data_IF_237142089435
#
_entry.id   IF_237142089435
#
_cell.length_a   1.000
_cell.length_b   1.000
_cell.length_c   1.000
_cell.angle_alpha   90.00
_cell.angle_beta   90.00
_cell.angle_gamma   90.00
#
_symmetry.space_group_name_H-M   'P 1'
#
loop_
_entity.id
_entity.type
_entity.pdbx_description
1 polymer ?
#
# COMPACT_ATOMS: atom_id res chain seq x y z
N UNK A 1 12.22 -15.01 18.72
CA UNK A 1 11.09 -15.37 20.31
C UNK A 1 9.85 -14.85 19.62
N UNK A 2 9.13 -15.14 20.15
CA UNK A 2 7.36 -14.75 19.46
C UNK A 2 7.00 -14.20 20.58
N UNK A 3 6.99 -12.32 20.50
CA UNK A 3 6.31 -11.74 21.32
C UNK A 3 4.89 -11.94 20.73
N UNK A 4 3.70 -12.18 22.06
CA UNK A 4 2.46 -12.88 21.75
C UNK A 4 1.60 -11.70 21.36
N UNK A 5 0.56 -11.96 20.75
CA UNK A 5 -0.71 -10.80 20.53
C UNK A 5 -1.44 -10.28 21.75
N UNK A 6 -1.11 -10.88 22.82
CA UNK A 6 -1.72 -9.98 23.77
C UNK A 6 -0.39 -9.16 24.36
N UNK A 7 0.58 -9.06 24.45
CA UNK A 7 1.55 -8.57 24.54
C UNK A 7 1.67 -6.97 24.08
N UNK A 8 1.33 -7.28 22.35
CA UNK A 8 1.22 -6.10 21.65
C UNK A 8 -0.13 -5.20 21.69
N UNK A 9 -1.45 -6.43 22.12
CA UNK A 9 -2.34 -5.19 22.53
C UNK A 9 -2.77 -4.73 23.93
N UNK A 10 -1.46 -5.30 25.33
CA UNK A 10 -1.56 -4.44 26.08
C UNK A 10 -0.41 -3.33 26.20
N UNK A 11 0.36 -3.34 25.13
CA UNK A 11 1.28 -2.21 24.30
C UNK A 11 0.34 -1.10 24.27
N UNK A 12 -0.76 -1.33 23.29
CA UNK A 12 -1.34 -0.45 22.34
C UNK A 12 -2.13 0.01 23.79
N UNK A 13 -2.83 -0.46 24.50
CA UNK A 13 -3.56 -0.11 25.61
C UNK A 13 -3.57 0.77 27.14
N UNK A 14 -1.69 0.23 26.85
CA UNK A 14 -1.29 1.37 27.78
C UNK A 14 -0.47 2.51 27.06
N UNK A 15 -0.28 2.33 25.99
CA UNK A 15 -0.10 3.85 25.02
C UNK A 15 -1.30 4.61 25.13
N UNK A 16 -2.31 4.17 24.93
CA UNK A 16 -4.13 4.79 24.35
C UNK A 16 -4.15 5.33 26.14
N UNK A 17 -4.13 4.24 27.07
CA UNK A 17 -4.83 4.86 28.67
C UNK A 17 -3.80 6.35 28.48
N UNK A 18 -2.23 6.48 28.27
CA UNK A 18 -1.64 7.56 28.83
C UNK A 18 -1.42 8.76 27.88
N UNK A 19 -2.19 8.16 26.54
CA UNK A 19 -2.72 9.53 25.94
C UNK A 19 -4.31 9.92 26.57
N UNK A 20 -4.90 9.10 27.10
CA UNK A 20 -5.84 9.71 27.53
C UNK A 20 -5.84 10.67 28.57
N UNK A 21 -4.77 10.31 29.61
CA UNK A 21 -4.28 10.65 30.89
C UNK A 21 -3.42 12.24 30.47
N UNK A 22 -3.28 12.05 29.35
CA UNK A 22 -2.50 13.73 28.95
C UNK A 22 -4.07 14.27 28.46
N UNK A 23 -4.77 13.50 27.77
CA UNK A 23 -5.98 14.65 27.31
C UNK A 23 -6.71 14.81 28.60
N UNK A 24 -6.90 13.86 29.60
CA UNK A 24 -7.55 15.24 30.65
C UNK A 24 -6.92 16.03 31.58
N UNK A 25 -5.78 15.91 31.43
CA UNK A 25 -4.67 17.20 32.03
C UNK A 25 -4.71 18.07 31.42
N UNK A 26 -5.10 18.28 30.28
CA UNK A 26 -4.95 19.39 29.36
C UNK A 26 -6.66 20.06 29.07
N UNK A 27 -7.76 19.58 29.88
CA UNK A 27 -8.87 20.03 29.82
C UNK A 27 -8.86 20.28 31.06
N UNK A 28 -8.54 19.96 32.29
CA UNK A 28 -8.26 20.29 33.97
C UNK A 28 -7.39 21.48 33.94
N UNK A 29 -6.58 22.04 32.65
CA UNK A 29 -6.05 23.16 32.84
C UNK A 29 -6.02 24.02 32.11
N UNK A 30 -7.70 24.41 31.61
CA UNK A 30 -8.16 25.60 30.97
C UNK A 30 -8.82 26.11 31.96
N UNK A 31 -9.42 25.31 33.09
CA UNK A 31 -10.73 26.42 33.79
C UNK A 31 -10.05 27.18 35.25
N UNK A 32 -8.87 27.47 34.85
CA UNK A 32 -8.16 28.55 35.62
C UNK A 32 -7.17 29.71 35.32
N UNK A 33 -7.88 30.52 34.42
CA UNK A 33 -8.22 31.54 33.63
C UNK A 33 -8.71 32.71 34.73
N UNK A 34 -7.94 33.69 34.88
CA UNK A 34 -8.79 34.76 35.72
C UNK A 34 -7.83 35.94 34.92
N UNK A 35 -9.11 37.12 34.65
CA UNK A 35 -9.48 38.31 33.64
C UNK A 35 -8.37 39.00 33.96
N UNK A 36 -8.02 39.68 32.80
CA UNK A 36 -6.20 40.50 33.31
C UNK A 36 -6.51 42.21 33.99
N UNK A 37 -5.51 42.35 34.69
CA UNK A 37 -4.95 44.01 34.84
C UNK A 37 -4.70 44.50 33.84
N UNK A 38 -5.38 46.01 33.65
CA UNK A 38 -4.64 47.04 32.68
C UNK A 38 -3.41 47.93 33.37
N UNK A 39 -2.48 48.30 33.00
CA UNK A 39 -1.50 49.79 32.99
C UNK A 39 0.20 49.77 32.50
N UNK A 40 0.93 50.61 31.76
CA UNK A 40 0.07 51.49 31.28
C UNK A 40 1.42 51.64 29.95
N UNK A 41 1.60 52.94 29.51
CA UNK A 41 2.59 53.71 28.47
C UNK A 41 3.84 54.21 29.12
N UNK A 42 4.78 53.95 29.10
CA UNK A 42 5.89 55.32 28.75
C UNK A 42 7.63 54.58 28.42
N UNK A 43 7.87 55.78 28.19
CA UNK A 43 9.62 55.61 28.20
C UNK A 43 10.66 54.77 27.29
N UNK A 44 10.90 55.46 26.13
CA UNK A 44 12.61 54.96 25.41
C UNK A 44 13.66 54.10 25.50
N UNK A 45 13.80 54.11 24.49
CA UNK A 45 15.69 53.96 23.93
C UNK A 45 16.74 54.09 24.58
N UNK A 46 17.34 52.86 24.39
CA UNK A 46 18.77 52.88 23.42
C UNK A 46 19.39 51.68 23.19
N UNK A 47 19.97 51.45 21.67
CA UNK A 47 21.02 50.14 21.38
C UNK A 47 22.14 50.88 21.79
N UNK A 48 23.56 50.07 22.01
CA UNK A 48 24.47 50.10 21.06
C UNK A 48 24.83 48.48 20.37
N UNK A 49 25.47 48.53 18.90
CA UNK A 49 25.65 47.42 18.34
C UNK A 49 27.54 47.43 18.72
N UNK A 50 27.63 45.62 18.70
CA UNK A 50 28.79 45.45 17.32
C UNK A 50 30.25 45.60 17.64
N UNK A 51 31.26 44.48 17.63
CA UNK A 51 31.21 43.46 16.59
C UNK A 51 31.63 42.12 16.90
N UNK A 52 31.43 41.39 15.13
CA UNK A 52 31.75 39.83 14.78
C UNK A 52 33.01 41.02 14.25
N UNK A 53 34.05 39.70 13.69
CA UNK A 53 35.01 39.68 13.34
C UNK A 53 35.15 38.38 11.59
N UNK A 54 35.06 39.22 10.69
CA UNK A 54 35.25 38.37 9.93
C UNK A 54 36.85 37.96 9.45
N UNK A 55 37.20 36.36 8.00
CA UNK A 55 37.58 36.80 7.40
C UNK A 55 37.71 35.26 6.96
N UNK A 56 37.76 34.54 5.77
CA UNK A 56 37.02 34.61 4.58
C UNK A 56 37.34 33.82 3.03
N UNK A 57 36.94 33.70 2.50
CA UNK A 57 37.33 32.87 1.24
C UNK A 57 37.12 31.42 1.11
N UNK A 58 36.08 30.77 0.00
CA UNK A 58 35.60 31.54 -0.95
C UNK A 58 34.39 30.53 -1.50
N UNK A 59 33.22 30.90 -2.08
CA UNK A 59 32.24 30.56 -3.32
C UNK A 59 32.55 29.94 -4.35
N UNK A 60 32.36 29.45 -5.29
CA UNK A 60 32.08 28.91 -6.56
C UNK A 60 29.75 28.33 -6.77
N UNK A 61 29.44 28.97 -7.45
CA UNK A 61 28.04 28.51 -7.72
C UNK A 61 28.34 27.82 -8.47
N UNK A 62 27.23 26.63 -8.44
CA UNK A 62 26.03 26.86 -9.64
C UNK A 62 24.84 26.30 -8.72
N UNK A 63 23.74 26.60 -9.95
CA UNK A 63 22.51 25.63 -10.10
C UNK A 63 21.81 26.08 -8.40
N UNK A 64 20.79 26.65 -7.97
CA UNK A 64 20.02 26.99 -7.06
C UNK A 64 18.55 26.58 -7.78
N UNK A 65 18.06 25.16 -7.13
CA UNK A 65 16.68 24.65 -7.65
C UNK A 65 15.59 24.89 -6.21
N UNK A 66 15.08 25.82 -6.28
CA UNK A 66 13.85 26.49 -5.34
C UNK A 66 13.12 24.94 -4.90
N UNK A 67 13.10 24.97 -3.46
CA UNK A 67 12.30 24.01 -2.86
C UNK A 67 11.71 24.50 -2.03
N UNK A 68 10.63 25.74 -2.11
CA UNK A 68 9.71 26.30 -1.21
C UNK A 68 8.47 26.58 -1.41
N UNK A 69 7.33 25.89 -2.18
CA UNK A 69 6.39 25.95 -2.11
C UNK A 69 4.83 24.98 -2.24
N UNK A 70 4.68 24.28 -1.22
CA UNK A 70 3.41 23.13 -1.20
C UNK A 70 2.53 23.42 -0.12
N UNK A 71 1.49 24.31 -0.44
CA UNK A 71 0.64 24.87 1.18
C UNK A 71 -0.35 23.43 0.95
N UNK A 72 -0.84 23.28 2.43
CA UNK A 72 -1.73 22.35 3.22
C UNK A 72 -2.79 21.50 2.10
N UNK A 73 -2.45 20.28 1.47
CA UNK A 73 -4.02 19.60 0.87
C UNK A 73 -3.81 18.27 1.78
N UNK A 74 -5.21 18.55 2.27
CA UNK A 74 -5.96 17.07 2.76
C UNK A 74 -5.44 15.61 2.33
N UNK A 75 -4.78 14.89 2.92
CA UNK A 75 -4.82 13.62 2.07
C UNK A 75 -6.49 12.60 1.54
N UNK A 76 -6.36 12.63 -0.05
CA UNK A 76 -7.51 12.30 -0.42
C UNK A 76 -7.99 11.24 -0.41
N UNK A 77 -9.33 11.02 -0.20
CA UNK A 77 -10.51 9.56 0.44
C UNK A 77 -9.68 8.49 -0.65
N UNK A 78 -9.07 7.30 0.10
CA UNK A 78 -9.33 5.96 -1.06
C UNK A 78 -10.42 5.39 -1.48
N UNK A 79 -10.89 5.77 -2.09
CA UNK A 79 -11.58 5.10 -3.55
C UNK A 79 -10.69 3.69 -3.64
N UNK A 80 -11.52 2.73 -3.03
CA UNK A 80 -10.91 1.08 -3.23
C UNK A 80 -11.80 0.83 -4.67
N UNK A 81 -11.75 1.05 -5.78
CA UNK A 81 -12.51 0.63 -6.87
C UNK A 81 -12.70 -0.95 -7.04
N UNK A 82 -14.28 -1.37 -6.66
CA UNK A 82 -15.16 -2.33 -6.28
C UNK A 82 -16.21 -1.90 -6.99
N UNK A 83 -16.28 -1.37 -8.37
CA UNK A 83 -17.49 -1.11 -9.05
C UNK A 83 -17.42 -2.55 -9.95
N UNK A 84 -18.71 -2.92 -10.17
CA UNK A 84 -19.16 -3.62 -10.95
C UNK A 84 -18.84 -3.80 -12.68
N UNK A 85 -18.86 -4.59 -13.49
CA UNK A 85 -19.01 -4.83 -14.72
C UNK A 85 -19.98 -3.78 -15.81
N UNK A 86 -20.14 -2.78 -16.32
CA UNK A 86 -20.90 -2.18 -17.43
C UNK A 86 -19.78 -2.51 -18.37
N UNK A 87 -19.85 -3.22 -19.87
CA UNK A 87 -19.29 -3.42 -21.11
C UNK A 87 -19.96 -3.01 -22.18
N UNK A 88 -20.14 -2.01 -22.70
CA UNK A 88 -20.68 -1.91 -23.88
C UNK A 88 -19.70 -1.65 -25.06
N UNK A 89 -19.89 -2.27 -26.71
CA UNK A 89 -19.05 -2.47 -27.87
C UNK A 89 -17.70 -2.19 -27.85
N UNK A 90 -17.09 -2.17 -28.98
CA UNK A 90 -17.62 -2.89 -30.37
C UNK A 90 -17.14 -3.87 -31.39
N UNK A 91 -17.52 -4.86 -31.64
CA UNK A 91 -17.50 -5.57 -32.41
C UNK A 91 -16.62 -5.69 -33.60
N UNK A 92 -15.45 -6.71 -34.26
CA UNK A 92 -15.61 -6.70 -35.08
C UNK A 92 -15.26 -8.10 -36.16
N UNK A 93 -15.76 -8.75 -36.83
CA UNK A 93 -15.87 -10.36 -36.90
C UNK A 93 -14.34 -10.69 -37.90
N UNK A 94 -14.19 -12.11 -37.66
CA UNK A 94 -14.08 -12.96 -38.63
C UNK A 94 -13.20 -14.20 -38.52
N UNK A 95 -14.04 -15.29 -38.66
CA UNK A 95 -13.50 -16.78 -39.10
C UNK A 95 -14.36 -17.72 -37.95
N UNK A 96 -14.82 -18.87 -38.45
CA UNK A 96 -15.88 -19.79 -37.98
C UNK A 96 -14.81 -21.27 -37.69
N UNK A 97 -15.76 -21.91 -36.84
CA UNK A 97 -15.63 -23.29 -36.82
C UNK A 97 -16.54 -23.86 -35.60
N UNK A 98 -17.71 -24.57 -35.64
CA UNK A 98 -18.09 -25.71 -35.28
C UNK A 98 -18.39 -25.84 -33.51
N UNK A 99 -19.57 -26.44 -33.29
CA UNK A 99 -20.69 -26.84 -33.47
C UNK A 99 -21.72 -26.98 -31.83
N UNK A 100 -22.55 -27.00 -31.55
CA UNK A 100 -24.08 -27.29 -32.09
C UNK A 100 -24.83 -26.93 -30.53
N UNK A 101 -26.36 -26.44 -30.88
CA UNK A 101 -27.15 -25.61 -31.31
C UNK A 101 -27.95 -24.16 -30.34
N UNK A 102 -27.77 -23.38 -30.51
CA UNK A 102 -28.36 -22.24 -30.28
C UNK A 102 -29.42 -22.03 -31.32
N UNK A 103 -31.00 -21.68 -30.69
CA UNK A 103 -31.77 -21.34 -31.35
C UNK A 103 -32.16 -19.65 -31.48
N UNK A 104 -31.63 -19.37 -32.88
CA UNK A 104 -31.74 -17.79 -33.32
C UNK A 104 -33.27 -17.61 -33.56
N UNK A 105 -33.81 -16.93 -32.89
CA UNK A 105 -34.89 -15.91 -33.38
C UNK A 105 -34.46 -14.44 -32.92
N UNK A 106 -33.98 -13.88 -34.44
CA UNK A 106 -33.69 -12.64 -34.23
C UNK A 106 -34.57 -11.67 -34.61
N UNK A 107 -34.74 -11.18 -33.40
CA UNK A 107 -35.95 -9.51 -33.80
C UNK A 107 -36.25 -8.75 -32.46
N UNK A 108 -35.73 -7.48 -33.25
CA UNK A 108 -35.08 -6.40 -32.40
C UNK A 108 -36.20 -5.77 -30.85
N UNK A 109 -35.75 -5.98 -29.77
CA UNK A 109 -35.47 -5.19 -28.67
C UNK A 109 -34.28 -5.53 -27.49
N UNK A 110 -33.71 -4.59 -26.93
CA UNK A 110 -33.13 -4.42 -25.98
C UNK A 110 -34.01 -5.22 -24.49
N UNK A 111 -34.30 -6.09 -24.35
CA UNK A 111 -34.93 -6.75 -23.50
C UNK A 111 -34.06 -7.19 -22.38
N UNK A 112 -33.70 -6.55 -21.27
CA UNK A 112 -32.72 -6.46 -20.60
C UNK A 112 -33.51 -7.39 -19.36
N UNK A 113 -33.28 -8.57 -19.27
CA UNK A 113 -33.65 -9.88 -18.61
C UNK A 113 -34.47 -9.46 -16.45
N UNK A 114 -35.44 -9.65 -16.98
CA UNK A 114 -36.00 -9.77 -15.16
C UNK A 114 -34.56 -9.47 -14.39
N UNK A 115 -34.26 -11.05 -14.72
CA UNK A 115 -32.86 -11.55 -13.58
C UNK A 115 -31.52 -10.36 -13.65
N UNK A 116 -31.20 -9.74 -14.83
CA UNK A 116 -30.46 -8.88 -15.09
C UNK A 116 -31.17 -7.57 -14.15
N UNK A 117 -32.57 -7.24 -14.05
CA UNK A 117 -32.77 -5.75 -13.77
C UNK A 117 -32.84 -6.30 -11.88
N UNK A 118 -33.26 -7.51 -11.55
CA UNK A 118 -32.89 -7.49 -10.33
C UNK A 118 -31.69 -8.02 -9.71
N UNK A 119 -30.74 -8.21 -10.88
CA UNK A 119 -29.03 -7.91 -10.56
C UNK A 119 -28.71 -6.70 -10.28
N UNK A 120 -29.00 -5.52 -11.12
CA UNK A 120 -28.84 -4.50 -10.94
C UNK A 120 -29.42 -3.70 -9.84
N UNK A 121 -30.59 -4.03 -9.42
CA UNK A 121 -31.73 -3.50 -8.19
C UNK A 121 -30.43 -4.13 -6.43
N UNK A 122 -29.96 -5.21 -6.66
CA UNK A 122 -29.38 -5.62 -5.69
C UNK A 122 -28.30 -5.12 -5.87
N UNK A 123 -27.37 -4.71 -6.48
CA UNK A 123 -25.96 -4.29 -6.93
C UNK A 123 -26.28 -2.57 -6.33
N UNK A 124 -27.08 -1.53 -6.66
CA UNK A 124 -27.06 -0.26 -6.89
C UNK A 124 -28.05 0.04 -5.16
N UNK A 125 -28.47 -0.93 -4.44
CA UNK A 125 -29.12 -0.55 -3.18
C UNK A 125 -28.09 -1.81 -1.94
N UNK A 126 -26.95 -2.19 -2.93
CA UNK A 126 -26.53 -2.54 -1.95
C UNK A 126 -26.95 -4.05 -0.60
N UNK A 127 -28.06 -4.26 -1.54
CA UNK A 127 -29.26 -5.55 -0.70
C UNK A 127 -28.32 -7.12 -0.68
N UNK A 128 -27.99 -7.15 0.86
CA UNK A 128 -27.79 -8.19 1.44
C UNK A 128 -28.53 -9.54 1.18
N UNK A 129 -27.27 -10.36 0.46
CA UNK A 129 -27.50 -11.64 0.02
C UNK A 129 -28.71 -12.87 0.77
N UNK A 130 -28.42 -12.42 1.97
CA UNK A 130 -29.88 -13.57 2.60
C UNK A 130 -31.40 -12.63 2.15
N UNK A 131 -31.20 -11.23 1.67
CA UNK A 131 -32.58 -10.72 1.62
C UNK A 131 -32.71 -11.32 -0.12
N UNK A 132 -31.69 -11.18 -0.88
CA UNK A 132 -32.03 -11.23 -2.35
C UNK A 132 -32.27 -13.08 -2.60
N UNK A 133 -31.95 -13.96 -1.84
CA UNK A 133 -32.11 -15.29 -1.60
C UNK A 133 -33.87 -15.62 -1.30
N UNK A 134 -34.43 -14.67 -0.01
CA UNK A 134 -35.53 -14.29 0.58
C UNK A 134 -36.56 -14.47 -0.95
N UNK A 135 -35.95 -13.04 -1.34
CA UNK A 135 -37.24 -12.61 -2.46
C UNK A 135 -36.97 -13.66 -3.89
N UNK A 136 -35.64 -14.16 -4.15
CA UNK A 136 -35.86 -15.44 -5.53
C UNK A 136 -36.26 -16.75 -4.69
N UNK A 137 -36.44 -16.83 -3.38
CA UNK A 137 -37.63 -17.82 -3.38
C UNK A 137 -38.66 -17.42 -3.16
N UNK A 138 -39.26 -16.03 -2.82
CA UNK A 138 -40.80 -16.17 -3.02
C UNK A 138 -40.78 -15.69 -4.48
N UNK A 139 -40.05 -15.38 -5.51
CA UNK A 139 -40.54 -15.19 -6.90
C UNK A 139 -40.45 -16.42 -7.47
N UNK A 140 -39.60 -17.65 -7.12
CA UNK A 140 -40.12 -19.16 -7.79
C UNK A 140 -41.07 -19.63 -7.62
N UNK A 141 -41.44 -19.34 -6.21
CA UNK A 141 -43.12 -19.68 -6.06
C UNK A 141 -44.26 -19.91 -7.21
N UNK A 142 -44.04 -18.68 -7.95
CA UNK A 142 -44.85 -18.13 -8.58
C UNK A 142 -44.72 -18.55 -10.39
N UNK A 143 -45.50 -19.05 -10.79
CA UNK A 143 -45.46 -19.67 -12.54
C UNK A 143 -44.55 -19.30 -13.13
N UNK A 144 -44.71 -17.93 -13.23
CA UNK A 144 -43.57 -16.94 -14.28
C UNK A 144 -42.46 -17.06 -14.44
N UNK A 145 -42.15 -17.66 -12.68
CA UNK A 145 -40.24 -17.67 -12.66
C UNK A 145 -39.84 -19.23 -11.83
N UNK A 146 -40.12 -19.79 -12.41
CA UNK A 146 -39.83 -20.99 -11.91
C UNK A 146 -38.50 -21.54 -12.17
N UNK A 147 -38.11 -20.82 -13.71
CA UNK A 147 -36.39 -20.60 -14.02
C UNK A 147 -35.17 -19.90 -13.45
N UNK A 148 -35.79 -19.14 -12.65
CA UNK A 148 -35.00 -18.44 -11.45
C UNK A 148 -34.09 -19.05 -10.70
N UNK A 149 -33.18 -18.60 -10.15
CA UNK A 149 -31.95 -19.11 -9.64
C UNK A 149 -32.74 -18.58 -7.93
N UNK A 150 -32.12 -19.76 -7.04
CA UNK A 150 -32.79 -19.62 -5.54
C UNK A 150 -31.62 -18.61 -4.39
N UNK A 151 -29.99 -19.33 -5.44
CA UNK A 151 -28.84 -18.47 -4.67
C UNK A 151 -28.83 -17.30 -5.34
N UNK A 152 -28.42 -16.26 -4.39
CA UNK A 152 -28.49 -14.68 -5.18
C UNK A 152 -26.95 -15.12 -6.19
N UNK A 153 -26.15 -15.84 -5.38
CA UNK A 153 -24.81 -15.58 -6.12
C UNK A 153 -24.80 -16.61 -7.38
N UNK A 154 -26.00 -17.35 -7.85
CA UNK A 154 -26.46 -17.56 -8.98
C UNK A 154 -26.91 -16.66 -9.91
N UNK A 155 -27.52 -16.01 -9.56
CA UNK A 155 -28.57 -14.60 -10.03
C UNK A 155 -26.92 -13.59 -10.56
N UNK A 156 -26.35 -13.25 -9.44
CA UNK A 156 -25.02 -12.42 -10.07
C UNK A 156 -24.18 -13.25 -10.74
N UNK A 157 -24.02 -14.44 -11.93
CA UNK A 157 -23.52 -15.18 -12.04
C UNK A 157 -22.29 -15.43 -11.84
N UNK A 158 -21.85 -16.03 -10.46
CA UNK A 158 -20.38 -16.01 -9.53
C UNK A 158 -20.44 -17.62 -10.11
N UNK A 159 -18.73 -17.51 -10.75
CA UNK A 159 -18.15 -18.76 -11.32
C UNK A 159 -17.95 -19.62 -10.23
N UNK A 160 -18.93 -21.10 -11.20
CA UNK A 160 -18.88 -22.01 -9.73
C UNK A 160 -17.39 -23.03 -10.21
N UNK A 161 -16.82 -22.76 -11.32
CA UNK A 161 -15.85 -23.62 -11.61
C UNK A 161 -14.37 -22.88 -10.95
N UNK A 162 -13.57 -24.39 -10.39
CA UNK A 162 -12.41 -23.09 -9.58
C UNK A 162 -11.47 -23.03 -10.63
N UNK A 163 -10.88 -22.17 -10.23
CA UNK A 163 -10.09 -21.29 -11.61
C UNK A 163 -9.30 -22.56 -11.70
N UNK A 164 -8.38 -22.91 -12.29
CA UNK A 164 -6.99 -23.75 -12.70
C UNK A 164 -6.28 -22.71 -12.26
N UNK A 165 -5.86 -21.79 -11.94
CA UNK A 165 -4.95 -21.08 -11.82
C UNK A 165 -4.44 -20.49 -10.56
N UNK A 166 -5.43 -20.97 -9.32
CA UNK A 166 -4.52 -20.96 -8.16
C UNK A 166 -3.77 -21.79 -7.58
N UNK A 167 -2.99 -20.85 -7.26
CA UNK A 167 -1.50 -21.76 -6.92
C UNK A 167 -1.29 -22.50 -5.41
N UNK A 168 -0.35 -23.16 -5.16
CA UNK A 168 -0.34 -23.15 -4.19
C UNK A 168 1.14 -22.85 -3.13
N UNK A 169 1.48 -21.74 -2.61
CA UNK A 169 2.56 -21.33 -2.08
C UNK A 169 2.19 -21.45 -0.79
N UNK A 170 3.48 -22.01 0.05
CA UNK A 170 3.46 -23.05 1.14
C UNK A 170 3.33 -21.78 2.38
N UNK A 171 2.72 -21.56 3.09
CA UNK A 171 1.14 -22.92 3.71
C UNK A 171 0.04 -22.32 3.18
N UNK A 172 -0.46 -21.42 2.47
CA UNK A 172 -1.72 -21.39 1.47
C UNK A 172 -1.77 -21.57 0.14
N UNK A 173 -2.54 -20.23 -0.79
CA UNK A 173 -2.69 -20.07 -1.91
C UNK A 173 -2.63 -19.15 -2.39
N UNK A 174 -2.35 -18.92 -3.83
CA UNK A 174 -1.95 -17.86 -4.53
C UNK A 174 -2.85 -17.72 -5.42
N UNK A 175 -3.75 -16.76 -5.72
CA UNK A 175 -4.30 -15.91 -7.03
C UNK A 175 -3.61 -14.97 -7.88
N UNK A 176 -3.29 -14.81 -9.55
CA UNK A 176 -2.35 -13.95 -10.19
C UNK A 176 -3.62 -13.37 -10.88
N UNK A 177 -3.64 -12.18 -10.35
CA UNK A 177 -4.76 -11.14 -11.62
C UNK A 177 -3.81 -10.62 -13.12
N UNK A 178 -2.04 -10.67 -13.29
CA UNK A 178 -1.94 -9.84 -13.86
C UNK A 178 -1.85 -8.80 -13.84
N UNK A 179 -0.71 -7.77 -13.94
CA UNK A 179 -0.16 -6.60 -14.14
C UNK A 179 -0.81 -5.87 -15.41
N UNK A 180 -0.75 -6.83 -16.55
CA UNK A 180 -1.47 -6.88 -17.68
C UNK A 180 -2.91 -5.99 -17.43
N UNK A 181 -3.40 -6.98 -16.99
CA UNK A 181 -5.27 -6.67 -16.72
C UNK A 181 -5.36 -5.11 -16.23
N UNK A 182 -4.78 -5.12 -14.88
CA UNK A 182 -4.97 -3.79 -14.13
C UNK A 182 -4.29 -2.48 -15.13
N UNK A 183 -3.33 -2.84 -15.81
CA UNK A 183 -3.04 -1.85 -16.74
C UNK A 183 -3.55 -1.50 -18.34
N UNK A 184 -4.33 -2.46 -18.83
CA UNK A 184 -5.44 -1.93 -19.50
C UNK A 184 -6.87 -2.05 -19.19
N UNK A 185 -7.76 -1.94 -17.72
CA UNK A 185 -8.41 -1.24 -17.28
C UNK A 185 -8.42 0.23 -16.51
N UNK A 186 -6.98 0.50 -16.29
CA UNK A 186 -7.30 1.47 -15.86
C UNK A 186 -6.09 3.13 -16.28
N UNK A 187 -5.18 2.50 -17.78
CA UNK A 187 -4.48 3.29 -18.63
C UNK A 187 -5.49 4.51 -19.04
N UNK A 188 -4.70 5.57 -19.57
CA UNK A 188 -5.35 6.15 -20.04
C UNK A 188 -4.98 6.12 -21.92
N UNK A 189 -6.09 5.86 -23.03
CA UNK A 189 -5.53 5.73 -24.20
C UNK A 189 -4.94 6.38 -24.99
N UNK A 190 -4.09 6.94 -24.73
CA UNK A 190 -3.34 8.25 -25.40
C UNK A 190 -1.84 8.23 -24.39
N UNK A 191 -1.49 7.19 -23.73
CA UNK A 191 -0.63 6.60 -22.98
C UNK A 191 0.78 6.49 -23.66
N UNK A 192 1.98 7.69 -23.37
CA UNK A 192 3.12 7.45 -24.74
C UNK A 192 4.02 6.49 -24.04
N UNK A 193 3.99 6.39 -22.38
CA UNK A 193 4.39 5.27 -21.66
C UNK A 193 3.98 4.99 -20.40
N UNK A 194 4.23 3.88 -19.64
CA UNK A 194 3.13 3.57 -18.35
C UNK A 194 4.43 3.46 -17.38
N UNK A 195 3.93 4.17 -16.24
CA UNK A 195 4.96 4.32 -14.68
C UNK A 195 4.37 3.38 -14.06
N UNK A 196 4.79 2.32 -13.49
CA UNK A 196 3.85 1.67 -12.21
C UNK A 196 4.76 1.73 -10.43
N UNK A 197 3.55 1.81 -9.44
CA UNK A 197 4.11 1.41 -8.88
C UNK A 197 3.70 0.31 -8.40
N UNK A 198 4.58 -0.40 -7.54
CA UNK A 198 4.13 -1.50 -6.89
C UNK A 198 3.85 -1.59 -5.39
N UNK A 199 2.57 -2.11 -4.28
CA UNK A 199 2.69 -2.45 -3.18
C UNK A 199 2.63 -3.74 -2.79
N UNK A 200 3.57 -3.90 -1.90
CA UNK A 200 3.36 -4.77 -1.06
C UNK A 200 3.15 -4.89 0.59
N UNK A 201 1.92 -5.64 1.05
CA UNK A 201 1.72 -5.42 2.70
C UNK A 201 1.40 -6.74 3.18
N UNK A 202 0.85 -6.98 4.57
CA UNK A 202 0.27 -7.91 5.39
C UNK A 202 -0.88 -7.79 5.67
N UNK A 203 -2.28 -8.61 5.50
CA UNK A 203 -3.42 -7.73 5.89
C UNK A 203 -3.11 -8.80 6.89
N UNK A 204 -3.95 -8.78 8.22
CA UNK A 204 -4.07 -9.93 9.12
C UNK A 204 -5.83 -9.61 8.72
N UNK A 205 -6.86 -10.92 8.44
CA UNK A 205 -8.18 -11.00 8.00
C UNK A 205 -9.11 -10.73 9.48
N UNK A 206 -8.22 -11.13 10.42
CA UNK A 206 -9.37 -11.65 11.69
C UNK A 206 -8.36 -11.13 12.82
N UNK A 207 -8.95 -11.06 14.30
CA UNK A 207 -8.02 -10.83 15.44
C UNK A 207 -8.20 -12.30 16.38
N UNK A 208 -8.57 -13.32 15.86
CA UNK A 208 -8.65 -14.13 16.92
C UNK A 208 -8.25 -15.85 15.97
N UNK A 209 -8.10 -15.63 14.17
CA UNK A 209 -7.53 -16.83 13.30
C UNK A 209 -6.05 -16.08 13.09
N UNK A 210 -5.70 -17.12 12.30
CA UNK A 210 -3.99 -16.66 11.82
C UNK A 210 -4.37 -15.90 9.92
N UNK A 211 -5.59 -16.28 9.80
CA UNK A 211 -5.84 -15.83 8.98
C UNK A 211 -5.66 -14.12 8.14
N UNK A 212 -4.67 -14.21 7.08
CA UNK A 212 -4.09 -13.27 6.36
C UNK A 212 -4.02 -13.37 4.65
N UNK A 213 -4.24 -11.96 3.76
CA UNK A 213 -4.03 -11.74 2.78
C UNK A 213 -2.33 -11.23 2.52
N UNK A 214 -1.77 -11.66 1.95
CA UNK A 214 -0.88 -11.02 1.24
C UNK A 214 -0.56 -9.94 -0.16
N UNK A 215 -1.51 -9.28 -0.52
CA UNK A 215 -1.85 -8.67 -1.85
C UNK A 215 -0.49 -8.04 -2.63
N UNK A 216 -0.04 -8.35 -3.79
CA UNK A 216 0.89 -7.56 -4.54
C UNK A 216 -0.22 -6.61 -5.02
N UNK A 217 -0.36 -5.38 -5.11
CA UNK A 217 -1.03 -4.02 -5.52
C UNK A 217 -0.26 -3.39 -6.61
N UNK A 218 -0.78 -2.92 -7.28
CA UNK A 218 -0.22 -2.03 -8.18
C UNK A 218 -1.01 -0.25 -8.20
N UNK A 219 -0.76 0.66 -8.48
CA UNK A 219 -1.28 1.90 -9.62
C UNK A 219 -0.09 2.66 -10.18
N UNK A 220 -0.84 3.13 -11.62
CA UNK A 220 0.03 3.76 -12.64
C UNK A 220 0.29 5.23 -12.10
N UNK A 221 1.21 5.34 -12.10
CA UNK A 221 1.84 6.76 -11.22
C UNK A 221 1.77 7.96 -12.11
N UNK A 222 2.04 7.91 -13.38
CA UNK A 222 1.99 9.21 -14.47
C UNK A 222 0.26 9.47 -14.99
N UNK A 223 -0.31 9.08 -14.09
CA UNK A 223 -2.14 9.19 -14.53
C UNK A 223 -2.51 10.19 -13.62
N UNK A 224 -3.41 10.89 -13.83
CA UNK A 224 -4.10 11.82 -12.50
C UNK A 224 -5.04 11.14 -11.10
N UNK A 225 -6.05 10.59 -12.31
CA UNK A 225 -6.53 9.88 -11.21
C UNK A 225 -5.82 7.87 -10.75
N UNK A 226 -4.73 8.62 -9.72
CA UNK A 226 -4.21 6.79 -8.95
C UNK A 226 -5.42 5.99 -9.04
N UNK A 227 -5.42 4.80 -9.52
CA UNK A 227 -6.28 3.63 -9.13
C UNK A 227 -5.54 2.68 -8.79
N UNK A 228 -5.71 1.96 -7.58
CA UNK A 228 -5.11 0.96 -7.07
C UNK A 228 -5.77 -0.39 -7.20
N UNK A 229 -4.93 -1.02 -8.34
CA UNK A 229 -5.32 -2.49 -8.26
C UNK A 229 -4.46 -3.83 -7.77
N UNK A 230 -5.45 -4.64 -7.58
CA UNK A 230 -4.80 -6.50 -7.72
C UNK A 230 -3.88 -6.97 -8.81
N UNK A 231 -2.52 -7.01 -8.32
CA UNK A 231 -1.43 -7.79 -9.40
C UNK A 231 -1.67 -8.92 -9.04
N UNK A 232 -1.34 -8.88 -7.90
CA UNK A 232 -1.47 -10.86 -6.96
C UNK A 232 -1.86 -11.02 -5.70
N UNK A 233 -2.50 -11.92 -5.49
CA UNK A 233 -3.44 -11.85 -3.76
C UNK A 233 -3.01 -13.61 -3.22
N UNK A 234 -2.17 -13.14 -2.42
CA UNK A 234 -2.05 -14.77 -1.16
C UNK A 234 -3.09 -14.99 -0.10
N UNK A 235 -3.62 -15.93 -0.12
CA UNK A 235 -4.08 -16.35 1.24
C UNK A 235 -3.78 -17.53 2.16
N UNK A 236 -3.56 -17.36 3.26
CA UNK A 236 -3.01 -18.65 4.36
C UNK A 236 -3.38 -18.13 5.96
N UNK A 237 -2.85 -19.33 6.14
CA UNK A 237 -2.96 -19.18 8.11
C UNK A 237 -2.21 -18.22 8.81
N UNK A 238 -0.99 -18.02 7.98
CA UNK A 238 0.53 -17.95 7.78
C UNK A 238 0.91 -16.62 6.95
N UNK A 239 2.24 -16.15 7.08
CA UNK A 239 3.00 -15.77 5.66
C UNK A 239 3.08 -16.25 4.88
N UNK A 240 3.45 -16.58 3.24
CA UNK A 240 4.27 -17.05 2.79
C UNK A 240 5.44 -17.30 2.90
N UNK A 241 5.91 -18.70 3.25
CA UNK A 241 7.07 -19.50 3.92
C UNK A 241 8.61 -18.51 2.76
N UNK A 242 8.38 -18.81 1.93
CA UNK A 242 9.25 -18.02 0.86
C UNK A 242 8.73 -16.38 0.08
N UNK A 243 9.19 -15.89 -0.32
CA UNK A 243 9.03 -14.60 -0.95
C UNK A 243 8.94 -15.16 -2.56
N UNK A 244 10.00 -15.48 -2.83
CA UNK A 244 10.55 -16.05 -4.13
C UNK A 244 9.41 -16.60 -4.84
N UNK A 245 8.93 -18.09 -3.94
CA UNK A 245 7.71 -18.95 -4.30
C UNK A 245 6.50 -17.79 -4.53
N UNK A 246 6.53 -16.65 -3.76
CA UNK A 246 5.42 -15.93 -3.61
C UNK A 246 5.24 -14.70 -4.66
N UNK A 247 6.39 -14.69 -5.24
CA UNK A 247 6.79 -13.21 -5.85
C UNK A 247 6.94 -13.87 -8.03
N UNK A 248 7.05 -14.60 -7.90
CA UNK A 248 7.21 -15.44 -9.19
C UNK A 248 6.53 -15.11 -10.15
N UNK A 249 5.46 -15.47 -10.32
CA UNK A 249 4.17 -14.85 -11.14
C UNK A 249 4.50 -13.55 -11.97
N UNK A 250 4.22 -12.72 -10.75
CA UNK A 250 4.41 -11.43 -10.92
C UNK A 250 5.89 -10.77 -11.24
N UNK A 251 7.01 -11.71 -10.81
CA UNK A 251 8.55 -11.12 -11.55
C UNK A 251 8.31 -11.33 -13.67
N UNK A 252 7.48 -12.85 -13.92
CA UNK A 252 7.96 -13.18 -14.70
C UNK A 252 6.72 -12.01 -15.88
N UNK A 253 5.39 -11.98 -15.38
CA UNK A 253 4.65 -10.72 -15.63
C UNK A 253 5.39 -9.32 -15.83
N UNK A 254 5.59 -8.77 -14.51
CA UNK A 254 6.44 -7.46 -15.39
C UNK A 254 7.77 -7.65 -16.30
N UNK A 255 8.54 -8.68 -16.36
CA UNK A 255 9.30 -8.95 -17.52
C UNK A 255 9.22 -8.91 -18.54
N UNK A 256 8.15 -9.77 -19.07
CA UNK A 256 7.01 -9.54 -20.07
C UNK A 256 6.59 -8.47 -20.56
N UNK A 257 6.14 -7.76 -19.19
CA UNK A 257 5.54 -5.84 -20.18
C UNK A 257 6.43 -5.27 -19.76
N UNK A 258 8.09 -5.43 -19.10
CA UNK A 258 9.10 -4.63 -19.63
C UNK A 258 9.71 -4.35 -20.84
N UNK A 259 9.85 -6.05 -21.31
CA UNK A 259 10.60 -6.46 -22.44
C UNK A 259 9.60 -5.94 -23.72
N UNK A 260 8.79 -6.37 -23.28
CA UNK A 260 7.38 -6.54 -24.56
C UNK A 260 7.09 -5.34 -24.97
N UNK A 261 6.66 -4.60 -24.13
CA UNK A 261 5.76 -3.08 -23.99
C UNK A 261 4.28 -4.04 -23.23
N UNK A 262 3.46 -3.13 -23.85
CA UNK A 262 1.85 -3.63 -23.62
C UNK A 262 1.14 -2.67 -24.57
N UNK A 263 0.10 -3.62 -25.32
CA UNK A 263 -0.90 -3.06 -26.66
C UNK A 263 -2.27 -2.52 -25.78
N UNK A 264 -2.37 -1.22 -26.30
CA UNK A 264 -3.17 -0.65 -26.37
C UNK A 264 -3.80 0.37 -27.13
N UNK A 265 -5.10 0.00 -27.43
CA UNK A 265 -5.43 0.73 -28.88
C UNK A 265 -4.53 0.58 -29.84
N UNK A 266 -3.78 -0.29 -30.03
CA UNK A 266 -3.28 -1.00 -31.82
C UNK A 266 -1.82 -0.34 -31.50
N UNK A 267 -1.38 0.35 -30.38
CA UNK A 267 -0.25 1.31 -29.98
C UNK A 267 0.69 0.10 -29.12
N UNK A 268 2.07 -0.16 -28.82
CA UNK A 268 3.04 -0.74 -28.09
C UNK A 268 3.27 0.50 -27.32
N UNK A 269 3.25 -0.07 -26.01
CA UNK A 269 3.31 1.25 -25.00
C UNK A 269 4.31 0.62 -24.33
N UNK A 270 6.04 1.13 -24.02
CA UNK A 270 6.60 0.86 -23.03
C UNK A 270 5.98 0.94 -21.39
N UNK A 271 5.98 -0.17 -20.61
CA UNK A 271 5.84 -0.19 -19.61
C UNK A 271 6.81 -0.22 -19.03
N UNK A 272 7.30 0.63 -17.29
CA UNK A 272 8.23 1.06 -16.18
C UNK A 272 7.93 0.37 -15.23
N UNK A 273 8.16 -0.62 -14.52
CA UNK A 273 8.28 -0.42 -12.82
C UNK A 273 9.31 1.20 -12.71
N UNK A 274 8.73 1.56 -11.08
CA UNK A 274 9.77 3.09 -11.05
C UNK A 274 10.22 2.72 -9.21
N UNK A 275 8.88 2.67 -8.39
CA UNK A 275 9.04 1.69 -7.48
C UNK A 275 8.30 0.60 -6.45
N UNK A 276 8.98 0.55 -5.12
CA UNK A 276 8.18 -0.90 -4.25
C UNK A 276 7.73 0.36 -3.59
N UNK A 277 6.50 0.24 -2.77
CA UNK A 277 6.29 0.86 -1.58
C UNK A 277 5.48 -0.51 -0.31
N UNK A 278 6.13 -0.55 0.16
CA UNK A 278 5.85 -1.23 1.44
C UNK A 278 6.66 -1.04 2.77
N UNK A 279 5.58 -1.70 3.85
CA UNK A 279 6.52 -1.62 5.35
C UNK A 279 7.41 -2.15 5.56
N UNK A 280 7.70 -1.67 6.66
CA UNK A 280 9.42 -2.22 6.74
C UNK A 280 9.55 -3.72 6.89
N UNK A 281 8.35 -4.28 7.83
CA UNK A 281 8.10 -5.63 7.76
C UNK A 281 8.27 -6.16 6.39
N UNK A 282 7.13 -5.64 5.65
CA UNK A 282 6.94 -6.41 4.04
C UNK A 282 8.24 -5.97 3.19
N UNK A 283 8.94 -5.31 3.25
CA UNK A 283 10.19 -4.70 2.81
C UNK A 283 11.57 -5.49 3.36
N UNK A 284 11.20 -5.75 4.30
CA UNK A 284 12.07 -6.88 4.53
C UNK A 284 12.22 -8.24 4.24
N UNK A 285 10.77 -9.05 4.19
CA UNK A 285 10.60 -9.99 3.89
C UNK A 285 10.79 -10.18 2.29
N UNK A 286 10.52 -9.20 0.95
CA UNK A 286 10.57 -9.36 -0.18
C UNK A 286 12.04 -9.32 -0.45
N UNK A 287 12.76 -8.32 0.21
CA UNK A 287 14.04 -8.32 -0.12
C UNK A 287 15.25 -9.32 0.55
N UNK A 288 14.74 -10.46 1.58
CA UNK A 288 15.34 -11.64 2.26
C UNK A 288 16.48 -11.10 2.92
N UNK A 289 15.93 -9.44 3.62
CA UNK A 289 17.04 -9.12 4.61
C UNK A 289 16.57 -8.90 5.86
N UNK A 290 17.66 -8.88 6.81
CA UNK A 290 17.08 -8.46 8.81
C UNK A 290 16.47 -7.56 8.46
N UNK A 291 14.90 -7.74 9.25
CA UNK A 291 14.26 -6.98 9.68
C UNK A 291 14.22 -5.57 10.29
N UNK A 292 13.40 -5.01 10.39
CA UNK A 292 14.01 -3.45 10.95
C UNK A 292 14.02 -3.68 12.36
N UNK A 293 13.72 -3.97 13.05
CA UNK A 293 14.50 -4.62 14.57
C UNK A 293 16.07 -5.54 14.90
N UNK A 294 16.59 -5.80 14.22
CA UNK A 294 17.92 -6.21 14.03
C UNK A 294 19.11 -5.29 13.96
N UNK A 295 19.99 -5.57 14.26
CA UNK A 295 21.13 -4.93 14.43
C UNK A 295 21.65 -4.15 12.90
N UNK A 296 22.20 -4.88 11.82
CA UNK A 296 22.40 -4.47 10.33
C UNK A 296 21.31 -4.11 9.90
N UNK A 297 20.21 -4.06 10.31
CA UNK A 297 18.52 -3.59 9.36
C UNK A 297 19.00 -2.35 8.28
N UNK A 298 19.72 -1.57 8.61
CA UNK A 298 19.76 -0.63 7.86
C UNK A 298 19.49 -0.61 5.68
N UNK A 299 18.61 -0.42 5.07
CA UNK A 299 18.74 -0.79 4.01
C UNK A 299 19.23 0.13 3.30
N UNK A 300 19.86 1.40 3.64
CA UNK A 300 20.64 2.88 2.55
C UNK A 300 21.71 2.22 3.00
N UNK A 301 21.98 2.25 4.33
CA UNK A 301 24.09 2.31 4.56
C UNK A 301 24.06 0.93 5.51
N UNK A 302 25.74 0.75 6.03
CA UNK A 302 26.40 -0.57 6.76
C UNK A 302 26.60 -0.04 7.97
N UNK A 303 25.06 0.89 8.43
CA UNK A 303 25.31 0.94 10.33
C UNK A 303 24.47 0.35 10.84
N UNK A 304 25.40 -0.37 11.97
CA UNK A 304 25.26 -1.41 12.99
C UNK A 304 24.17 -0.76 13.78
N UNK A 305 23.46 -1.39 14.61
CA UNK A 305 22.21 -0.84 15.61
C UNK A 305 22.95 -1.49 16.99
N UNK A 306 22.47 -0.66 17.67
CA UNK A 306 23.08 -0.39 19.27
C UNK A 306 21.58 -0.79 20.15
N UNK A 307 21.70 -1.85 21.12
CA UNK A 307 20.90 -2.20 21.91
C UNK A 307 20.38 -1.16 23.12
N UNK A 308 19.87 -0.23 22.90
CA UNK A 308 19.51 0.69 23.66
C UNK A 308 18.33 0.75 24.39
N UNK A 309 18.07 1.03 25.97
CA UNK A 309 16.82 0.66 26.89
C UNK A 309 15.51 -0.41 25.87
N UNK A 310 15.56 -1.64 25.47
CA UNK A 310 15.28 -2.37 25.14
C UNK A 310 14.53 -2.77 23.93
N UNK A 311 15.28 -1.84 22.96
CA UNK A 311 15.26 -1.67 21.60
C UNK A 311 16.40 -1.66 20.75
N UNK A 312 16.65 -2.27 19.50
CA UNK A 312 17.51 -1.20 18.90
C UNK A 312 17.59 -0.48 18.79
N UNK A 313 18.85 0.51 18.25
CA UNK A 313 18.61 1.79 17.85
C UNK A 313 19.87 2.18 16.98
N UNK A 314 19.74 3.13 16.37
CA UNK A 314 20.74 4.00 15.30
C UNK A 314 21.23 4.87 15.83
N UNK A 315 22.28 5.15 16.38
CA UNK A 315 22.91 6.48 17.53
C UNK A 315 23.17 7.28 15.94
N UNK A 316 23.30 8.43 16.32
CA UNK A 316 23.82 9.30 15.46
C UNK A 316 25.52 9.33 15.68
N UNK A 317 26.34 9.42 14.44
CA UNK A 317 27.78 9.27 14.12
C UNK A 317 28.18 10.14 13.28
N UNK A 318 28.59 11.11 13.64
CA UNK A 318 29.57 12.38 12.82
C UNK A 318 30.37 11.58 11.57
N UNK A 319 30.87 10.37 11.31
CA UNK A 319 31.53 9.38 10.88
C UNK A 319 30.69 8.71 9.77
N UNK A 320 29.74 9.16 9.04
CA UNK A 320 28.51 9.06 8.10
C UNK A 320 29.11 6.97 7.73
N UNK A 321 27.90 6.32 7.93
CA UNK A 321 28.54 4.76 7.42
C UNK A 321 28.08 4.66 5.78
N UNK A 322 28.77 3.70 5.45
CA UNK A 322 28.96 3.42 3.87
C UNK A 322 27.67 3.37 3.06
N UNK A 323 27.31 3.73 2.16
CA UNK A 323 25.95 3.74 1.55
C UNK A 323 25.81 1.91 1.02
N UNK A 324 24.95 1.53 1.24
CA UNK A 324 24.68 0.46 0.40
C UNK A 324 24.34 0.72 -1.47
N UNK A 325 24.89 -0.80 -2.24
CA UNK A 325 24.85 -0.50 -3.30
C UNK A 325 23.85 -1.47 -3.74
N UNK A 326 23.39 -1.73 -5.33
CA UNK A 326 23.13 -2.95 -5.87
C UNK A 326 23.94 -4.11 -5.76
N UNK A 327 25.27 -3.76 -6.24
CA UNK A 327 26.38 -4.71 -6.25
C UNK A 327 26.44 -5.81 -5.24
N UNK A 328 26.35 -4.54 -4.20
CA UNK A 328 27.00 -5.04 -2.73
C UNK A 328 25.70 -6.40 -2.05
N UNK A 329 24.41 -6.02 -2.83
CA UNK A 329 23.10 -6.84 -2.15
C UNK A 329 23.18 -8.17 -3.17
N UNK A 330 23.14 -7.93 -4.24
CA UNK A 330 23.82 -9.38 -5.42
C UNK A 330 24.39 -10.09 -4.82
N UNK A 331 25.73 -9.67 -4.83
CA UNK A 331 26.86 -10.13 -3.94
C UNK A 331 26.57 -10.67 -2.43
N UNK A 332 25.90 -10.54 -2.08
CA UNK A 332 25.12 -10.71 -0.47
C UNK A 332 26.60 -10.23 0.25
N UNK A 333 27.30 -9.32 0.39
CA UNK A 333 28.61 -8.99 0.55
C UNK A 333 28.61 -8.27 2.12
N UNK A 334 27.12 -8.84 2.83
CA UNK A 334 26.83 -8.14 4.72
C UNK A 334 25.89 -9.36 5.03
N UNK A 335 26.94 -10.01 5.63
CA UNK A 335 26.15 -11.52 5.77
C UNK A 335 25.46 -11.03 7.01
N UNK A 336 25.77 -10.48 7.83
CA UNK A 336 24.73 -10.02 8.78
C UNK A 336 23.36 -9.09 8.28
N UNK A 337 23.56 -8.62 6.84
CA UNK A 337 22.04 -7.68 6.09
C UNK A 337 21.21 -9.39 5.69
N UNK A 338 21.91 -9.91 5.41
CA UNK A 338 20.48 -10.96 4.60
C UNK A 338 20.41 -11.84 5.61
N UNK A 339 18.96 -12.44 5.23
CA UNK A 339 18.60 -13.83 6.72
C UNK A 339 18.57 -14.70 5.20
N UNK A 340 19.17 -15.47 4.33
CA UNK A 340 18.87 -16.18 3.38
C UNK A 340 19.92 -16.19 2.66
N UNK A 341 20.55 -17.65 2.25
CA UNK A 341 21.31 -17.94 1.06
C UNK A 341 20.68 -17.60 -0.35
N UNK A 342 19.75 -16.97 -0.16
CA UNK A 342 19.45 -16.48 -1.82
C UNK A 342 18.53 -15.51 -1.73
N UNK A 343 19.06 -14.57 -2.73
CA UNK A 343 18.62 -13.29 -3.33
C UNK A 343 17.31 -13.12 -3.55
N UNK A 344 16.47 -12.34 -3.23
CA UNK A 344 15.02 -11.61 -3.67
C UNK A 344 15.47 -12.26 -5.32
N UNK A 345 13.70 -12.60 -5.68
CA UNK A 345 13.87 -12.82 -7.17
C UNK A 345 13.39 -11.70 -8.08
N UNK A 346 13.05 -10.30 -7.31
CA UNK A 346 13.00 -8.67 -7.62
C UNK A 346 14.21 -8.19 -8.24
N UNK A 347 15.30 -9.29 -8.11
CA UNK A 347 16.35 -8.95 -8.52
C UNK A 347 16.87 -9.66 -10.15
N UNK A 348 15.04 -10.51 -10.84
CA UNK A 348 15.64 -10.69 -12.08
C UNK A 348 14.66 -9.60 -13.03
N UNK A 349 13.85 -8.88 -12.45
CA UNK A 349 13.24 -7.50 -12.92
C UNK A 349 13.79 -6.88 -13.47
N UNK A 350 13.72 -6.42 -14.97
CA UNK A 350 15.07 -5.47 -15.68
C UNK A 350 14.51 -4.16 -15.40
N UNK A 351 15.99 -3.95 -15.11
CA UNK A 351 16.00 -2.13 -14.01
C UNK A 351 15.93 -2.16 -12.46
N UNK A 352 15.91 -3.47 -12.07
CA UNK A 352 15.71 -3.61 -10.59
C UNK A 352 17.05 -3.00 -9.84
N UNK A 353 16.68 -2.05 -8.82
CA UNK A 353 17.27 -1.55 -7.68
C UNK A 353 16.98 -1.74 -6.35
N UNK A 354 17.58 -2.72 -5.80
CA UNK A 354 16.90 -2.76 -4.28
C UNK A 354 16.91 -2.01 -3.04
N UNK A 355 17.94 -1.28 -3.13
CA UNK A 355 18.58 0.52 -2.44
C UNK A 355 17.30 1.48 -2.92
N UNK A 356 16.99 1.85 -4.42
CA UNK A 356 16.91 3.08 -4.64
C UNK A 356 15.27 2.97 -4.85
N UNK A 357 15.14 1.67 -5.60
CA UNK A 357 13.62 1.55 -6.26
C UNK A 357 12.35 1.18 -4.61
N UNK A 358 12.89 1.05 -3.16
CA UNK A 358 11.70 0.82 -2.24
C UNK A 358 12.05 2.20 -1.55
N UNK A 359 10.80 2.93 -1.49
CA UNK A 359 10.41 4.26 -1.01
C UNK A 359 10.61 3.76 0.26
N UNK A 360 10.49 4.95 1.16
CA UNK A 360 10.65 5.15 2.70
C UNK A 360 9.63 5.78 3.21
N UNK A 361 9.01 4.64 4.11
CA UNK A 361 7.89 4.92 4.99
C UNK A 361 7.47 6.48 5.63
N UNK A 362 7.31 7.52 5.35
CA UNK A 362 6.67 8.51 5.87
C UNK A 362 6.21 8.40 7.25
N UNK A 363 5.08 7.80 6.99
CA UNK A 363 3.92 7.77 8.49
C UNK A 363 4.53 6.83 9.11
N UNK A 364 5.25 5.78 9.10
CA UNK A 364 5.74 4.57 10.11
C UNK A 364 7.17 5.00 10.49
N UNK A 365 7.80 6.22 9.90
CA UNK A 365 9.29 6.82 10.37
C UNK A 365 9.02 8.42 10.90
N UNK A 366 8.17 9.38 10.05
CA UNK A 366 8.16 10.45 10.80
C UNK A 366 6.76 10.81 11.53
N UNK A 367 5.83 10.42 11.27
CA UNK A 367 4.65 10.37 12.08
C UNK A 367 4.34 9.53 12.66
N UNK A 368 4.57 8.62 12.64
CA UNK A 368 4.66 7.89 14.39
C UNK A 368 5.76 7.11 14.48
N UNK A 369 7.10 7.62 14.26
CA UNK A 369 8.11 7.21 14.83
C UNK A 369 8.99 8.68 15.02
N UNK A 370 8.64 9.46 14.35
CA UNK A 370 9.57 11.03 15.33
C UNK A 370 8.51 11.81 15.92
N UNK A 371 7.47 12.33 15.34
CA UNK A 371 6.77 13.00 16.11
C UNK A 371 5.89 12.91 17.04
N UNK A 372 5.00 11.68 16.75
CA UNK A 372 4.99 10.59 18.34
C UNK A 372 5.71 10.80 19.44
N UNK A 373 7.01 10.76 19.23
CA UNK A 373 8.27 10.38 20.32
C UNK A 373 8.57 12.17 20.88
N UNK A 374 9.08 12.81 20.04
CA UNK A 374 8.82 14.17 20.40
C UNK A 374 7.58 15.05 21.19
N UNK A 375 6.38 14.63 20.50
CA UNK A 375 5.13 14.99 21.22
C UNK A 375 5.67 14.19 22.97
N UNK A 376 5.36 13.00 23.16
CA UNK A 376 5.60 12.39 23.95
C UNK A 376 6.51 12.76 24.96
N UNK A 377 7.94 13.16 24.73
CA UNK A 377 9.27 13.79 25.12
C UNK A 377 8.19 15.08 25.48
N UNK A 378 7.90 16.30 24.80
CA UNK A 378 7.32 17.31 25.59
C UNK A 378 6.65 17.41 25.96
N UNK A 379 5.15 16.53 25.97
CA UNK A 379 4.26 16.63 27.10
C UNK A 379 4.15 15.60 27.82
N UNK A 380 5.04 14.12 27.94
CA UNK A 380 4.88 13.62 29.04
C UNK A 380 6.07 14.13 30.02
N UNK A 381 7.27 14.79 29.75
CA UNK A 381 8.04 15.40 30.18
C UNK A 381 8.05 16.91 30.32
N UNK A 382 7.25 17.57 30.50
CA UNK A 382 7.22 18.39 31.41
C UNK A 382 8.28 19.18 31.78
N UNK A 383 8.84 20.54 31.64
CA UNK A 383 10.24 20.92 31.90
C UNK A 383 10.56 20.18 33.26
N UNK A 384 11.63 19.54 33.70
CA UNK A 384 13.10 19.95 34.58
C UNK A 384 12.46 21.42 34.68
N UNK A 385 12.54 21.98 36.16
CA UNK A 385 12.37 22.81 36.67
C UNK A 385 13.96 23.77 37.38
N UNK A 386 14.26 24.45 36.31
CA UNK A 386 15.68 25.02 36.81
C UNK A 386 15.52 25.97 37.99
N UNK A 387 15.77 25.63 38.89
CA UNK A 387 16.01 26.00 40.41
C UNK A 387 17.66 25.45 40.38
#
# INVERSE_FOLDING_TARGET
>A
MIRSGRSKRRKIRNELNTLCTLHSKFLNKEDNIVEPAVLDENEDLTHPLIPIQDNNIVLSQDESCSLFEFVNQSPPSVEVGVNPFNLEESINDSVLNETTPFSNSVSSSNFISMEDQICQWAIQFNIKHNAVNSLLSCLKNHKCFKHFPIDSRTLFGTPTQKSKEIRTVHPGIYYHFGLEFGIKKYAPTNSCCIEIAIGIDGLPLSKSSGAQFWPILAYIMNIPKKMVFLVGLYYGTEKPHDSNDFLIDFVQDANNLITNGIILNNTNIKVSIKLFTCDAPAKSYVLKVKSHAGFSSCTRCTIEGEYINNRVAFPYSENHSTKRTHEHYLQMYDEDYHISNQISILTQIDGFNSVNMFSIDYMHLVCLGVTKKLMILWFSKGPLTFY
#
